data_IF_134100172657
#
_entry.id   IF_134100172657
#
_cell.length_a   1.000
_cell.length_b   1.000
_cell.length_c   1.000
_cell.angle_alpha   90.00
_cell.angle_beta   90.00
_cell.angle_gamma   90.00
#
_symmetry.space_group_name_H-M   'P 1'
#
loop_
_entity.id
_entity.type
_entity.pdbx_description
1 polymer ?
#
# COMPACT_ATOMS: atom_id res chain seq x y z
N UNK A 1 -1.03 1.92 21.97
CA UNK A 1 -1.60 2.12 20.64
C UNK A 1 -0.04 2.56 20.45
N UNK A 2 0.09 2.37 18.55
CA UNK A 2 0.89 2.67 18.36
C UNK A 2 0.38 3.85 16.68
N UNK A 3 0.83 4.20 16.01
CA UNK A 3 0.73 4.84 15.09
C UNK A 3 1.82 4.52 13.90
N UNK A 4 1.77 3.72 13.28
CA UNK A 4 2.59 3.70 11.31
C UNK A 4 2.23 4.21 10.51
N UNK A 5 3.32 5.30 9.48
CA UNK A 5 2.74 5.38 8.94
C UNK A 5 4.09 5.71 7.29
N UNK A 6 3.38 5.54 6.67
CA UNK A 6 3.95 5.68 4.94
C UNK A 6 3.67 6.68 4.46
N UNK A 7 4.77 7.88 3.60
CA UNK A 7 4.44 8.72 2.99
C UNK A 7 4.90 8.96 1.98
N UNK A 8 4.41 9.22 0.61
CA UNK A 8 4.98 9.72 -0.74
C UNK A 8 4.51 10.85 -1.13
N UNK A 9 5.54 11.55 -2.02
CA UNK A 9 5.46 12.67 -2.37
C UNK A 9 5.09 12.59 -4.15
N UNK A 10 4.38 13.22 -4.80
CA UNK A 10 3.72 13.00 -6.40
C UNK A 10 3.38 14.01 -6.75
N UNK A 11 3.46 13.87 -7.87
CA UNK A 11 2.58 15.33 -8.88
C UNK A 11 0.93 14.30 -8.85
N UNK A 12 0.11 15.34 -9.43
CA UNK A 12 -1.01 15.29 -9.49
C UNK A 12 -1.64 14.21 -10.08
N UNK A 13 -1.06 13.82 -11.48
CA UNK A 13 -1.30 12.77 -12.38
C UNK A 13 -1.01 11.29 -11.54
N UNK A 14 -0.27 11.14 -10.59
CA UNK A 14 0.11 9.87 -9.93
C UNK A 14 -0.82 9.88 -8.67
N UNK A 15 -0.82 10.88 -8.36
CA UNK A 15 -1.28 10.74 -7.15
C UNK A 15 -2.38 9.50 -6.55
N UNK A 16 -3.24 9.54 -7.72
CA UNK A 16 -4.30 8.17 -7.98
C UNK A 16 -3.73 7.39 -7.93
N UNK A 17 -2.79 6.85 -8.55
CA UNK A 17 -2.65 5.30 -8.97
C UNK A 17 -1.62 5.17 -7.54
N UNK A 18 -0.58 6.12 -7.05
CA UNK A 18 -0.38 5.49 -5.87
C UNK A 18 -1.10 5.58 -4.60
N UNK A 19 -2.25 6.13 -4.48
CA UNK A 19 -3.22 5.56 -3.40
C UNK A 19 -3.76 4.58 -3.61
N UNK A 20 -4.07 4.05 -5.16
CA UNK A 20 -4.36 2.88 -5.41
C UNK A 20 -3.74 1.53 -5.33
N UNK A 21 -1.98 2.13 -5.61
CA UNK A 21 -1.56 1.02 -4.98
C UNK A 21 -1.22 1.06 -3.53
N UNK A 22 -1.42 1.67 -2.71
CA UNK A 22 -0.98 2.03 -1.35
C UNK A 22 -2.13 1.06 -0.62
N UNK A 23 -3.84 1.24 -1.54
CA UNK A 23 -5.06 0.20 -0.95
C UNK A 23 -4.65 -1.29 -0.97
N UNK A 24 -4.29 -1.17 -2.37
CA UNK A 24 -4.01 -2.75 -2.77
C UNK A 24 -3.15 -3.95 -2.00
N UNK A 25 -1.95 -2.98 -2.13
CA UNK A 25 -0.80 -3.79 -1.60
C UNK A 25 -0.07 -3.31 -0.60
N UNK A 26 -0.81 -2.62 0.59
CA UNK A 26 -0.18 -2.20 1.54
C UNK A 26 -1.70 -2.20 2.56
N UNK A 27 -2.66 -1.28 2.41
CA UNK A 27 -3.59 -1.73 3.37
C UNK A 27 -4.52 -2.70 3.47
N UNK A 28 -4.86 -2.86 1.95
CA UNK A 28 -5.50 -4.20 1.89
C UNK A 28 -5.38 -5.10 2.73
N UNK A 29 -3.68 -5.83 2.87
CA UNK A 29 -3.10 -7.25 3.88
C UNK A 29 -2.60 -6.68 4.93
N UNK A 30 -3.19 -5.23 5.65
CA UNK A 30 -2.88 -4.90 6.95
C UNK A 30 -4.61 -5.43 7.46
N UNK A 31 -5.46 -5.37 6.85
CA UNK A 31 -6.87 -5.28 7.06
C UNK A 31 -7.34 -6.79 7.56
N UNK A 32 -7.45 -6.93 8.87
CA UNK A 32 -7.76 -8.34 9.42
C UNK A 32 -6.33 -8.66 10.03
N UNK A 33 -4.73 -8.22 10.23
CA UNK A 33 -4.09 -8.80 11.17
C UNK A 33 -4.06 -8.49 12.63
N UNK A 34 -3.68 -9.32 13.48
CA UNK A 34 -3.71 -9.02 14.08
C UNK A 34 -3.00 -8.13 15.21
N UNK A 35 -4.06 -7.32 15.93
CA UNK A 35 -3.47 -5.68 16.74
C UNK A 35 -3.51 -4.84 15.56
N UNK A 36 -3.69 -4.95 14.59
CA UNK A 36 -4.00 -3.94 13.11
C UNK A 36 -5.34 -3.16 13.72
N UNK A 37 -5.62 -2.08 14.54
CA UNK A 37 -7.16 -1.75 14.31
C UNK A 37 -7.40 -0.85 13.72
N UNK A 38 -6.58 -0.11 13.07
CA UNK A 38 -7.20 0.99 11.85
C UNK A 38 -6.69 1.21 10.79
N UNK A 39 -6.83 1.28 9.60
CA UNK A 39 -5.89 1.29 8.49
C UNK A 39 -6.80 2.42 7.62
N UNK A 40 -6.12 3.39 7.28
CA UNK A 40 -6.59 4.42 6.00
C UNK A 40 -5.55 5.21 5.08
N UNK A 41 -5.59 5.51 4.05
CA UNK A 41 -4.89 6.35 2.78
C UNK A 41 -5.52 7.52 2.74
N UNK A 42 -4.80 8.58 2.92
CA UNK A 42 -5.39 10.10 2.76
C UNK A 42 -4.20 10.56 1.80
N UNK A 43 -5.13 11.40 0.73
CA UNK A 43 -4.34 12.26 -0.42
C UNK A 43 -4.30 13.66 -0.08
N UNK A 44 -3.42 14.48 0.25
CA UNK A 44 -3.82 15.62 0.49
C UNK A 44 -2.44 16.76 0.06
N UNK A 45 -2.98 18.09 -0.38
CA UNK A 45 -1.82 18.89 -1.31
C UNK A 45 -0.77 19.34 0.28
N UNK A 46 0.14 19.77 -0.63
CA UNK A 46 1.28 19.93 0.16
C UNK A 46 1.93 21.52 0.08
N UNK A 47 1.25 22.11 -0.86
CA UNK A 47 1.83 23.51 -0.97
C UNK A 47 3.34 23.84 -1.89
N UNK A 48 3.85 22.40 -2.13
CA UNK A 48 5.02 22.18 -2.82
C UNK A 48 4.57 22.30 -4.30
N UNK A 49 5.53 22.90 -5.23
CA UNK A 49 5.48 22.77 -6.31
C UNK A 49 5.53 21.70 -7.42
N UNK A 50 6.78 21.20 -6.92
CA UNK A 50 7.42 20.20 -7.70
C UNK A 50 6.85 18.42 -7.17
N UNK A 51 6.69 18.72 -5.76
CA UNK A 51 4.99 17.39 -5.33
C UNK A 51 4.06 18.06 -4.46
N UNK A 52 2.93 18.40 -5.77
CA UNK A 52 1.85 19.11 -4.69
C UNK A 52 1.09 18.02 -3.78
N UNK A 53 1.37 16.86 -4.11
CA UNK A 53 0.80 16.19 -3.49
C UNK A 53 0.81 15.09 -2.41
N UNK A 54 0.77 14.87 -1.50
CA UNK A 54 1.36 13.37 -0.78
C UNK A 54 0.17 12.94 -0.30
N UNK A 55 0.25 11.13 -0.45
CA UNK A 55 -0.21 10.24 -0.46
C UNK A 55 0.20 9.71 0.64
N UNK A 56 -0.33 8.95 1.81
CA UNK A 56 -0.18 9.02 3.40
C UNK A 56 -0.97 7.27 3.70
N UNK A 57 -0.20 6.13 3.66
CA UNK A 57 -1.09 5.44 4.33
C UNK A 57 -0.62 5.24 5.84
N UNK A 58 -1.51 5.36 6.86
CA UNK A 58 -1.25 5.36 8.37
C UNK A 58 -2.18 3.86 8.45
N UNK A 59 -1.64 3.65 9.80
CA UNK A 59 -2.26 2.29 10.22
C UNK A 59 -1.85 2.11 11.94
N UNK A 60 -3.17 2.05 12.82
CA UNK A 60 -2.75 1.93 14.00
C UNK A 60 -2.86 0.36 14.75
N UNK A 61 -2.13 0.30 15.70
CA UNK A 61 -1.62 -0.87 16.06
C UNK A 61 -1.46 -0.92 17.72
N UNK A 62 -2.12 -2.02 18.44
CA UNK A 62 -2.13 -2.26 20.05
C UNK A 62 -0.69 -2.15 20.29
N UNK A 63 0.20 -3.19 19.88
CA UNK A 63 1.19 -3.11 20.50
C UNK A 63 2.60 -3.13 19.36
N UNK A 64 3.83 -2.67 19.69
CA UNK A 64 5.16 -3.14 18.85
C UNK A 64 5.27 -3.83 18.51
N UNK A 65 5.36 -5.10 19.42
CA UNK A 65 5.05 -6.84 19.10
C UNK A 65 4.19 -7.07 17.81
N UNK A 66 2.95 -6.52 17.66
CA UNK A 66 2.08 -6.91 16.81
C UNK A 66 2.34 -6.24 15.34
N UNK A 67 2.67 -5.01 15.89
CA UNK A 67 3.91 -4.18 14.24
C UNK A 67 4.62 -5.04 13.84
N UNK A 68 5.78 -5.65 14.35
CA UNK A 68 6.73 -6.41 14.30
C UNK A 68 6.57 -7.79 13.29
N UNK A 69 5.52 -7.84 14.29
CA UNK A 69 4.92 -9.64 14.03
C UNK A 69 4.39 -9.35 12.56
N UNK A 70 3.43 -8.54 12.41
CA UNK A 70 2.98 -7.99 10.94
C UNK A 70 3.79 -7.38 9.76
N UNK A 71 4.88 -6.76 9.69
CA UNK A 71 5.93 -5.97 9.29
C UNK A 71 7.27 -6.56 9.48
N UNK A 72 7.83 -7.74 9.91
CA UNK A 72 9.47 -7.78 10.53
C UNK A 72 9.93 -6.72 11.03
N UNK A 73 10.96 -7.13 11.47
CA UNK A 73 12.13 -6.19 12.18
C UNK A 73 12.37 -4.74 11.30
N UNK A 74 12.32 -4.52 9.67
CA UNK A 74 12.49 -3.74 8.99
C UNK A 74 11.13 -2.78 8.96
N UNK A 75 10.01 -2.73 10.44
CA UNK A 75 8.77 -2.15 10.13
C UNK A 75 9.20 -0.78 10.32
N UNK A 76 10.61 -0.15 10.89
CA UNK A 76 10.20 1.17 10.96
C UNK A 76 10.09 1.80 9.60
N UNK A 77 9.33 3.04 9.26
CA UNK A 77 9.17 3.18 7.80
C UNK A 77 10.85 3.76 7.62
N UNK A 78 11.33 3.62 6.56
CA UNK A 78 12.81 4.57 5.83
C UNK A 78 12.41 5.74 5.66
N UNK A 79 13.62 6.36 6.52
CA UNK A 79 13.46 7.72 6.05
C UNK A 79 13.95 7.95 4.70
N UNK A 80 13.00 7.77 3.62
CA UNK A 80 13.31 8.18 2.30
C UNK A 80 12.79 9.20 1.99
N UNK A 81 13.97 9.91 1.25
CA UNK A 81 13.92 11.12 0.65
C UNK A 81 12.76 11.28 0.00
N UNK A 82 12.23 12.42 -0.64
CA UNK A 82 11.22 12.62 -1.38
C UNK A 82 11.10 11.96 -2.88
N UNK A 83 13.19 11.97 -3.38
CA UNK A 83 13.02 11.77 -4.55
C UNK A 83 13.92 10.20 -4.53
N UNK A 84 13.67 9.34 -3.33
CA UNK A 84 13.78 8.24 -3.22
C UNK A 84 12.40 7.31 -3.12
N UNK A 85 11.23 7.90 -2.65
CA UNK A 85 10.19 7.84 -2.41
C UNK A 85 9.72 7.72 -4.08
N UNK A 86 10.19 8.40 -4.36
CA UNK A 86 9.11 9.09 -6.49
C UNK A 86 10.19 7.61 -6.93
N UNK A 87 11.01 7.38 -6.38
CA UNK A 87 12.26 6.55 -7.53
C UNK A 87 11.55 5.12 -7.30
N UNK A 88 11.30 4.68 -5.81
CA UNK A 88 10.72 3.51 -5.61
C UNK A 88 9.30 3.23 -6.45
N UNK A 89 8.40 4.40 -5.85
CA UNK A 89 6.92 4.08 -6.43
C UNK A 89 7.20 4.19 -7.80
N UNK A 90 8.16 5.08 -8.85
CA UNK A 90 8.41 5.09 -10.42
C UNK A 90 9.05 4.00 -11.04
N UNK A 91 9.64 2.76 -10.39
CA UNK A 91 10.01 1.48 -10.38
C UNK A 91 8.98 0.70 -9.94
N UNK A 92 8.49 0.79 -9.22
CA UNK A 92 6.97 -0.40 -9.26
C UNK A 92 5.96 0.17 -9.78
N UNK A 93 5.44 1.34 -10.24
CA UNK A 93 4.14 1.30 -11.04
C UNK A 93 4.81 1.34 -12.68
N UNK A 94 6.33 1.40 -13.20
CA UNK A 94 6.65 1.29 -14.25
C UNK A 94 7.01 -0.46 -14.27
N UNK A 95 6.96 -1.11 -13.46
CA UNK A 95 7.04 -2.57 -13.21
C UNK A 95 5.57 -3.23 -13.86
N UNK A 96 4.44 -2.53 -12.71
CA UNK A 96 3.44 -3.09 -13.32
C UNK A 96 2.83 -2.13 -14.67
N UNK A 97 3.03 -1.06 -15.31
CA UNK A 97 2.72 -0.56 -16.82
C UNK A 97 3.80 -1.73 -17.69
N UNK A 98 4.60 -1.94 -17.66
CA UNK A 98 6.13 -2.69 -18.95
C UNK A 98 5.43 -4.22 -19.03
N UNK A 99 4.72 -4.66 -17.86
CA UNK A 99 4.04 -5.93 -17.80
C UNK A 99 1.99 -6.22 -17.88
N UNK A 100 1.48 -5.78 -18.85
CA UNK A 100 0.41 -5.80 -18.49
C UNK A 100 -0.30 -7.01 -18.38
N UNK A 101 0.51 -8.53 -18.83
CA UNK A 101 0.24 -9.56 -19.01
C UNK A 101 0.50 -10.38 -18.03
N UNK A 102 1.39 -9.79 -17.05
CA UNK A 102 1.46 -10.69 -15.85
C UNK A 102 0.47 -9.62 -14.54
N UNK A 103 -0.03 -8.45 -15.02
CA UNK A 103 -1.08 -8.14 -14.08
C UNK A 103 -2.83 -8.98 -14.40
N UNK A 104 -2.16 -8.53 -15.59
CA UNK A 104 -3.58 -9.85 -16.44
C UNK A 104 -3.93 -10.85 -15.66
N UNK A 105 -2.67 -12.04 -16.08
CA UNK A 105 -2.53 -13.05 -14.61
C UNK A 105 -2.62 -13.23 -13.93
N UNK A 106 -2.45 -12.24 -12.95
CA UNK A 106 -2.31 -12.18 -11.47
C UNK A 106 -3.72 -11.80 -11.00
N UNK A 107 -3.98 -10.86 -11.65
CA UNK A 107 -5.79 -10.92 -11.27
C UNK A 107 -6.69 -11.91 -11.89
N UNK A 108 -6.41 -13.05 -12.55
CA UNK A 108 -7.25 -14.03 -13.11
C UNK A 108 -7.21 -14.79 -12.11
N UNK A 109 -5.96 -15.17 -11.34
CA UNK A 109 -5.52 -16.25 -10.51
C UNK A 109 -6.29 -15.67 -9.07
N UNK A 110 -6.50 -14.64 -8.94
CA UNK A 110 -7.14 -13.99 -7.64
C UNK A 110 -8.57 -14.33 -7.85
N UNK A 111 -8.67 -13.93 -9.11
CA UNK A 111 -10.59 -14.49 -9.21
C UNK A 111 -10.72 -15.40 -9.25
N UNK A 112 -10.10 -16.62 -9.62
CA UNK A 112 -9.75 -17.92 -9.10
C UNK A 112 -9.77 -18.40 -7.89
N UNK A 113 -9.21 -18.08 -7.11
CA UNK A 113 -9.17 -18.66 -6.01
C UNK A 113 -10.50 -18.16 -4.83
N UNK A 114 -11.02 -16.38 -5.41
CA UNK A 114 -12.03 -16.38 -4.67
C UNK A 114 -13.39 -16.86 -5.27
N UNK A 115 -13.18 -17.45 -6.76
CA UNK A 115 -14.41 -18.32 -6.65
C UNK A 115 -14.16 -19.60 -6.11
N UNK A 116 -13.13 -20.20 -6.04
CA UNK A 116 -12.94 -22.00 -5.50
C UNK A 116 -13.54 -21.35 -3.90
N UNK A 117 -12.68 -19.91 -3.35
CA UNK A 117 -13.32 -19.66 -1.47
C UNK A 117 -14.87 -20.03 -1.41
N UNK A 118 -15.76 -19.02 -2.57
CA UNK A 118 -16.92 -19.36 -2.32
C UNK A 118 -17.54 -20.16 -2.39
N UNK A 119 -17.17 -21.15 -3.50
CA UNK A 119 -17.64 -22.62 -3.56
C UNK A 119 -17.09 -23.85 -2.54
N UNK A 120 -16.28 -23.27 -2.03
CA UNK A 120 -16.24 -23.63 -0.63
C UNK A 120 -16.75 -23.45 0.47
N UNK A 121 -17.57 -22.31 0.44
CA UNK A 121 -18.22 -21.80 1.62
C UNK A 121 -19.78 -22.21 0.94
N UNK A 122 -20.47 -22.56 -0.01
CA UNK A 122 -21.54 -23.33 -0.23
C UNK A 122 -22.00 -24.75 -0.13
N UNK A 123 -21.03 -25.51 0.46
CA UNK A 123 -21.00 -27.01 0.29
C UNK A 123 -21.15 -27.44 1.98
#
# INVERSE_FOLDING_TARGET
>A
MLRHSWSVWTTPELADEAAAHFERELLDPLRGVEGCTATMTVRRPTGSREDPYEVRLTSMWTSQAALRAALGDDWRPPELTPDEARLVLRVALKAEVDDPEARAAAAERARAEERRRQAEFHD
#
